data_IF_221466778776
#
_entry.id   IF_221466778776
#
_cell.length_a   1.000
_cell.length_b   1.000
_cell.length_c   1.000
_cell.angle_alpha   90.00
_cell.angle_beta   90.00
_cell.angle_gamma   90.00
#
_symmetry.space_group_name_H-M   'P 1'
#
loop_
_entity.id
_entity.type
_entity.pdbx_description
1 polymer ?
#
# COMPACT_ATOMS: atom_id res chain seq x y z
N UNK A 1 -12.02 -20.86 -27.42
CA UNK A 1 -12.07 -20.88 -26.23
C UNK A 1 -11.85 -19.51 -25.69
N UNK A 2 -12.48 -18.75 -24.84
CA UNK A 2 -12.34 -17.48 -24.38
C UNK A 2 -11.25 -17.05 -23.46
N UNK A 3 -10.44 -16.09 -23.36
CA UNK A 3 -9.69 -15.62 -22.83
C UNK A 3 -9.98 -14.87 -22.00
N UNK A 4 -10.67 -14.79 -20.94
CA UNK A 4 -11.57 -13.59 -20.16
C UNK A 4 -11.74 -14.07 -18.70
N UNK A 5 -11.15 -15.21 -18.08
CA UNK A 5 -10.80 -15.27 -16.84
C UNK A 5 -9.47 -14.63 -16.52
N UNK A 6 -9.75 -12.69 -16.49
CA UNK A 6 -8.62 -11.99 -15.90
C UNK A 6 -8.33 -12.68 -14.38
N UNK A 7 -7.48 -12.91 -14.40
CA UNK A 7 -7.44 -13.67 -13.11
C UNK A 7 -6.82 -12.90 -11.64
N UNK A 8 -8.03 -11.93 -11.09
CA UNK A 8 -7.44 -11.02 -10.19
C UNK A 8 -7.41 -11.76 -9.13
N UNK A 9 -7.22 -12.87 -8.95
CA UNK A 9 -6.35 -13.84 -7.24
C UNK A 9 -5.63 -13.50 -7.35
N UNK A 10 -4.56 -13.06 -8.17
CA UNK A 10 -3.25 -12.65 -8.56
C UNK A 10 -2.79 -11.14 -7.47
N UNK A 11 -3.48 -10.80 -8.21
CA UNK A 11 -3.55 -8.99 -7.81
C UNK A 11 -3.90 -9.43 -6.31
N UNK A 12 -4.94 -9.77 -6.04
CA UNK A 12 -5.10 -9.72 -4.41
C UNK A 12 -4.29 -10.69 -3.46
N UNK A 13 -4.19 -11.62 -3.92
CA UNK A 13 -2.53 -12.67 -2.80
C UNK A 13 -1.37 -11.86 -2.95
N UNK A 14 -0.92 -10.52 -4.32
CA UNK A 14 -0.01 -9.92 -4.35
C UNK A 14 0.08 -9.05 -3.27
N UNK A 15 -1.24 -8.21 -2.86
CA UNK A 15 -1.51 -7.67 -1.69
C UNK A 15 -1.50 -7.55 -0.56
N UNK A 16 -2.12 -8.60 -0.48
CA UNK A 16 -1.99 -9.64 0.70
C UNK A 16 -0.54 -9.78 1.39
N UNK A 17 0.25 -10.29 0.31
CA UNK A 17 1.86 -10.90 0.14
C UNK A 17 2.51 -9.55 0.74
N UNK A 18 2.49 -7.91 -0.22
CA UNK A 18 2.81 -6.97 0.48
C UNK A 18 2.57 -6.41 1.83
N UNK A 19 1.61 -6.68 2.34
CA UNK A 19 0.45 -5.97 3.54
C UNK A 19 1.57 -6.42 4.59
N UNK A 20 1.57 -8.14 4.58
CA UNK A 20 1.86 -9.42 5.35
C UNK A 20 3.65 -9.06 5.60
N UNK A 21 4.53 -8.61 4.17
CA UNK A 21 5.68 -8.76 4.40
C UNK A 21 6.12 -7.45 5.28
N UNK A 22 5.25 -6.12 4.99
CA UNK A 22 5.70 -4.75 5.31
C UNK A 22 5.32 -5.20 7.15
N UNK A 23 3.86 -5.69 7.81
CA UNK A 23 4.46 -5.81 8.76
C UNK A 23 4.70 -6.80 9.35
N UNK A 24 5.68 -7.81 8.95
CA UNK A 24 6.99 -8.60 9.40
C UNK A 24 7.66 -7.17 9.67
N UNK A 25 8.22 -6.94 8.66
CA UNK A 25 9.35 -6.32 8.63
C UNK A 25 9.12 -4.59 9.79
N UNK A 26 8.23 -4.89 10.05
CA UNK A 26 7.69 -3.60 11.18
C UNK A 26 7.90 -4.03 12.28
N UNK A 27 7.16 -5.65 12.81
CA UNK A 27 7.39 -6.34 13.42
C UNK A 27 9.33 -6.62 14.16
N UNK A 28 9.73 -6.61 12.96
CA UNK A 28 11.26 -7.08 13.07
C UNK A 28 11.88 -5.72 13.97
N UNK A 29 11.24 -4.71 13.18
CA UNK A 29 12.53 -3.18 13.51
C UNK A 29 11.46 -2.31 14.40
N UNK A 30 11.17 -3.06 15.42
CA UNK A 30 9.90 -2.77 16.78
C UNK A 30 10.48 -1.86 17.80
N UNK A 31 12.05 -1.77 17.40
CA UNK A 31 12.99 -0.39 18.44
C UNK A 31 13.11 0.95 17.65
N UNK A 32 13.36 0.71 16.40
CA UNK A 32 13.84 1.58 15.28
C UNK A 32 12.63 2.45 14.51
N UNK A 33 11.97 3.22 15.14
CA UNK A 33 10.58 4.07 14.38
C UNK A 33 10.79 4.71 12.78
N UNK A 34 12.17 5.10 13.16
CA UNK A 34 12.67 6.02 11.74
C UNK A 34 12.32 4.74 10.64
N UNK A 35 12.86 3.44 10.76
CA UNK A 35 12.96 2.51 9.84
C UNK A 35 11.52 2.22 9.75
N UNK A 36 10.62 2.08 10.66
CA UNK A 36 8.92 1.67 10.51
C UNK A 36 8.55 2.39 9.63
N UNK A 37 8.47 4.04 9.48
CA UNK A 37 7.99 4.87 8.96
C UNK A 37 8.48 4.87 7.47
N UNK A 38 9.62 4.70 7.61
CA UNK A 38 10.14 4.45 6.10
C UNK A 38 9.60 3.41 5.41
N UNK A 39 9.62 1.89 6.26
CA UNK A 39 8.85 1.09 5.83
C UNK A 39 7.15 0.97 5.15
N UNK A 40 6.72 1.57 6.32
CA UNK A 40 5.18 2.42 6.03
C UNK A 40 5.19 3.21 4.32
N UNK A 41 6.32 4.21 4.54
CA UNK A 41 6.16 4.97 2.91
C UNK A 41 6.32 3.98 1.97
N UNK A 42 6.83 3.31 2.20
CA UNK A 42 7.75 2.49 0.72
C UNK A 42 6.33 1.66 0.61
N UNK A 43 5.52 1.02 1.27
CA UNK A 43 4.58 0.46 1.10
C UNK A 43 3.39 0.61 0.54
N UNK A 44 3.51 2.25 1.16
CA UNK A 44 2.10 2.86 0.53
C UNK A 44 2.41 3.48 -0.75
N UNK A 45 3.54 3.51 -1.14
CA UNK A 45 4.29 3.85 -2.68
C UNK A 45 3.61 2.53 -3.63
N UNK A 46 4.39 1.25 -3.08
CA UNK A 46 4.09 0.14 -3.67
C UNK A 46 2.67 -0.23 -3.85
N UNK A 47 1.71 0.17 -2.84
CA UNK A 47 0.34 -0.24 -2.87
C UNK A 47 -0.26 0.98 -4.26
N UNK A 48 0.07 1.89 -4.00
CA UNK A 48 -0.43 2.68 -5.19
C UNK A 48 0.37 2.68 -6.50
N UNK A 49 1.47 2.32 -6.34
CA UNK A 49 2.13 1.63 -7.94
C UNK A 49 1.29 0.33 -8.76
N UNK A 50 1.22 -0.61 -7.49
CA UNK A 50 0.28 -1.68 -7.69
C UNK A 50 -1.04 -1.37 -8.12
N UNK A 51 -1.78 -0.76 -7.39
CA UNK A 51 -3.21 -0.79 -8.09
C UNK A 51 -2.96 0.15 -9.06
N UNK A 52 -2.40 0.79 -9.64
CA UNK A 52 -2.39 1.55 -10.90
C UNK A 52 -2.40 0.39 -12.16
N UNK A 53 -1.42 -0.74 -11.37
CA UNK A 53 -0.70 -1.40 -12.94
C UNK A 53 -1.47 -2.65 -12.50
N UNK A 54 -2.56 -2.73 -11.56
CA UNK A 54 -3.78 -3.60 -11.68
C UNK A 54 -4.91 -2.98 -12.99
N UNK A 55 -5.05 -2.13 -12.75
CA UNK A 55 -5.89 -1.48 -13.36
C UNK A 55 -6.19 -1.03 -14.76
N UNK A 56 -4.33 -0.66 -14.99
CA UNK A 56 -3.80 -0.76 -16.45
C UNK A 56 -3.57 -1.77 -17.48
N UNK A 57 -3.62 -3.36 -16.30
CA UNK A 57 -3.48 -4.25 -17.05
C UNK A 57 -4.79 -4.96 -17.60
N UNK A 58 -5.79 -4.61 -16.26
CA UNK A 58 -6.88 -5.68 -15.96
C UNK A 58 -8.35 -4.87 -16.28
N UNK A 59 -7.96 -3.04 -16.66
CA UNK A 59 -9.63 -2.83 -16.04
C UNK A 59 -9.25 -1.58 -17.29
N UNK A 60 -9.92 -0.93 -17.17
CA UNK A 60 -9.97 1.13 -17.82
C UNK A 60 -9.66 1.75 -16.61
N UNK A 61 -8.09 1.80 -16.79
CA UNK A 61 -8.00 3.37 -15.72
C UNK A 61 -7.98 4.56 -16.58
N UNK A 62 -9.13 4.93 -15.05
CA UNK A 62 -9.99 6.66 -15.37
C UNK A 62 -9.02 7.28 -14.36
N UNK A 63 -8.62 8.69 -14.21
CA UNK A 63 -8.31 9.62 -13.09
C UNK A 63 -8.97 9.18 -11.89
N UNK A 64 -9.83 8.99 -11.95
CA UNK A 64 -10.73 9.04 -10.85
C UNK A 64 -9.90 7.73 -9.95
N UNK A 65 -10.00 6.87 -10.42
CA UNK A 65 -9.32 6.02 -9.88
C UNK A 65 -7.83 5.92 -9.12
N UNK A 66 -7.11 6.40 -10.11
CA UNK A 66 -5.77 6.89 -9.40
C UNK A 66 -5.62 7.79 -8.32
N UNK A 67 -6.54 8.94 -8.44
CA UNK A 67 -6.79 9.88 -7.47
C UNK A 67 -7.72 8.94 -5.84
N UNK A 68 -8.18 8.24 -6.54
CA UNK A 68 -8.57 7.42 -5.31
C UNK A 68 -7.38 6.41 -4.40
N UNK A 69 -6.56 5.53 -5.15
CA UNK A 69 -5.24 5.30 -4.84
C UNK A 69 -4.63 6.01 -4.06
N UNK A 70 -4.06 7.19 -4.38
CA UNK A 70 -3.27 8.43 -3.99
C UNK A 70 -3.99 8.36 -2.68
N UNK A 71 -5.46 9.02 -2.49
CA UNK A 71 -6.03 9.30 -1.16
C UNK A 71 -5.98 8.39 -0.52
N UNK A 72 -6.09 6.72 -0.33
CA UNK A 72 -5.74 6.05 0.13
C UNK A 72 -4.89 5.61 0.97
N UNK A 73 -3.96 6.36 0.39
CA UNK A 73 -2.29 6.12 0.51
C UNK A 73 -2.23 7.17 1.34
N UNK A 74 -2.67 8.40 1.19
CA UNK A 74 -2.22 9.55 1.73
C UNK A 74 -2.75 9.58 3.34
N UNK A 75 -4.38 9.12 3.54
CA UNK A 75 -5.09 8.52 4.94
C UNK A 75 -3.96 7.80 5.47
N UNK A 76 -3.76 6.86 5.00
CA UNK A 76 -2.82 5.74 5.75
C UNK A 76 -1.42 6.17 5.76
N UNK A 77 -0.72 7.11 5.02
CA UNK A 77 0.76 8.25 5.83
C UNK A 77 0.17 8.73 6.87
N UNK A 78 -1.32 9.88 6.23
CA UNK A 78 -1.53 10.97 8.02
C UNK A 78 -1.65 9.86 9.59
N UNK A 79 -2.13 8.71 9.30
CA UNK A 79 -2.59 8.09 10.51
C UNK A 79 -0.85 7.78 10.90
N UNK A 80 -0.29 7.03 10.11
CA UNK A 80 1.31 6.94 10.57
C UNK A 80 2.01 7.92 11.11
N UNK A 81 1.79 8.97 10.61
CA UNK A 81 2.26 10.22 10.93
C UNK A 81 1.60 10.55 12.49
N UNK A 82 0.40 10.49 12.81
CA UNK A 82 0.28 10.88 13.81
C UNK A 82 0.06 9.85 15.07
N UNK A 83 0.39 8.91 14.91
CA UNK A 83 0.59 7.68 15.60
C UNK A 83 2.19 7.69 16.00
N UNK A 84 3.23 7.82 14.99
CA UNK A 84 4.40 8.01 15.42
C UNK A 84 4.87 9.23 16.06
N UNK A 85 3.91 10.35 15.67
CA UNK A 85 5.01 11.71 15.47
C UNK A 85 3.85 12.42 16.72
N UNK A 86 2.44 12.61 16.42
CA UNK A 86 1.80 12.83 17.66
C UNK A 86 1.64 12.32 18.92
N UNK A 87 2.26 11.16 19.17
CA UNK A 87 2.76 10.44 20.39
C UNK A 87 3.87 11.40 20.90
N UNK A 88 4.85 12.20 20.63
CA UNK A 88 6.01 12.65 20.79
C UNK A 88 5.37 14.07 21.78
N UNK A 89 5.37 14.01 23.21
CA UNK A 89 5.08 14.70 23.70
C UNK A 89 6.35 15.54 23.93
N UNK A 90 6.28 16.41 23.89
CA UNK A 90 7.70 17.69 23.97
C UNK A 90 6.97 17.46 25.60
#
# INVERSE_FOLDING_TARGET
MNKKNQNHLGYYISLIAIIIMSAVLVILNMGNKELQIIIFILTTIFYIIWGILHHLLNHELSSKIIIEYILIGAVGISIIFFVFMGGRSI
#
